data_IF_943171388401
#
_entry.id   IF_943171388401
#
_cell.length_a   1.000
_cell.length_b   1.000
_cell.length_c   1.000
_cell.angle_alpha   90.00
_cell.angle_beta   90.00
_cell.angle_gamma   90.00
#
_symmetry.space_group_name_H-M   'P 1'
#
loop_
_entity.id
_entity.type
_entity.pdbx_description
1 polymer ?
#
# COMPACT_ATOMS: atom_id res chain seq x y z
N UNK A 1 -5.27 -37.06 -9.54
CA UNK A 1 -5.72 -35.80 -8.45
C UNK A 1 -6.62 -36.81 -7.49
N UNK A 2 -6.40 -36.67 -6.25
CA UNK A 2 -7.42 -37.28 -5.14
C UNK A 2 -7.96 -36.19 -4.75
N UNK A 3 -9.30 -36.12 -4.34
CA UNK A 3 -10.43 -35.99 -3.67
C UNK A 3 -9.76 -34.81 -2.91
N UNK A 4 -8.76 -34.95 -2.05
CA UNK A 4 -8.41 -34.51 -0.37
C UNK A 4 -7.37 -33.41 -1.22
N UNK A 5 -6.60 -33.52 -1.76
CA UNK A 5 -5.99 -32.20 -2.80
C UNK A 5 -6.99 -31.05 -3.46
N UNK A 6 -8.11 -31.60 -3.72
CA UNK A 6 -9.02 -30.74 -4.80
C UNK A 6 -9.90 -30.16 -3.52
N UNK A 7 -10.03 -30.95 -2.41
CA UNK A 7 -10.72 -30.04 -0.95
C UNK A 7 -9.23 -29.06 -0.25
N UNK A 8 -7.90 -29.43 0.07
CA UNK A 8 -7.41 -28.44 0.13
C UNK A 8 -6.68 -27.50 -0.73
N UNK A 9 -7.13 -27.58 -2.36
CA UNK A 9 -6.89 -26.43 -2.70
C UNK A 9 -8.37 -25.40 -3.43
N UNK A 10 -9.20 -25.63 -3.08
CA UNK A 10 -9.91 -24.78 -2.48
C UNK A 10 -10.19 -24.21 -1.53
N UNK A 11 -9.57 -24.33 -0.12
CA UNK A 11 -9.71 -24.11 0.78
C UNK A 11 -8.46 -22.79 0.97
N UNK A 12 -7.49 -23.24 0.21
CA UNK A 12 -6.19 -22.64 0.01
C UNK A 12 -6.52 -21.15 -0.99
N UNK A 13 -7.23 -21.49 -1.91
CA UNK A 13 -7.85 -20.30 -2.68
C UNK A 13 -8.80 -19.56 -2.14
N UNK A 14 -10.15 -20.12 -1.23
CA UNK A 14 -10.71 -19.18 -0.42
C UNK A 14 -10.11 -18.13 0.54
N UNK A 15 -9.16 -18.97 1.19
CA UNK A 15 -8.07 -17.88 2.36
C UNK A 15 -7.57 -16.89 1.44
N UNK A 16 -6.59 -17.29 0.52
CA UNK A 16 -6.90 -16.51 -0.51
C UNK A 16 -7.27 -15.32 -0.84
N UNK A 17 -8.39 -15.60 -1.46
CA UNK A 17 -9.28 -14.40 -1.62
C UNK A 17 -9.61 -13.47 -0.84
N UNK A 18 -10.39 -14.24 0.51
CA UNK A 18 -9.86 -13.36 1.79
C UNK A 18 -9.26 -12.24 2.08
N UNK A 19 -7.50 -13.19 1.92
CA UNK A 19 -7.17 -11.87 2.17
C UNK A 19 -6.86 -10.69 0.89
N UNK A 20 -6.80 -11.18 -0.33
CA UNK A 20 -7.24 -9.32 -1.23
C UNK A 20 -8.28 -9.21 -1.00
N UNK A 21 -9.46 -9.29 -0.73
CA UNK A 21 -10.31 -8.96 -0.15
C UNK A 21 -10.43 -7.18 1.16
N UNK A 22 -9.42 -8.51 2.19
CA UNK A 22 -9.06 -7.25 3.23
C UNK A 22 -7.59 -6.27 2.81
N UNK A 23 -6.96 -6.59 1.82
CA UNK A 23 -5.80 -5.66 1.15
C UNK A 23 -6.70 -4.51 0.59
N UNK A 24 -7.93 -4.87 -0.40
CA UNK A 24 -8.85 -3.90 -0.98
C UNK A 24 -9.47 -3.30 0.00
N UNK A 25 -9.65 -3.60 1.00
CA UNK A 25 -10.75 -2.70 2.30
C UNK A 25 -9.41 -1.65 2.37
N UNK A 26 -8.21 -2.31 3.07
CA UNK A 26 -7.16 -1.17 3.44
C UNK A 26 -6.83 -0.17 2.79
N UNK A 27 -6.58 -0.50 1.59
CA UNK A 27 -6.26 0.36 0.42
C UNK A 27 -7.66 1.62 0.15
N UNK A 28 -8.40 1.08 0.10
CA UNK A 28 -10.00 1.83 -0.10
C UNK A 28 -10.13 2.79 1.18
N UNK A 29 -9.82 2.29 2.28
CA UNK A 29 -9.50 3.07 3.64
C UNK A 29 -8.62 4.13 3.69
N UNK A 30 -7.39 3.85 2.77
CA UNK A 30 -5.94 4.93 2.57
C UNK A 30 -6.40 5.35 1.91
N UNK A 31 -7.42 5.25 0.94
CA UNK A 31 -7.83 6.55 0.13
C UNK A 31 -8.37 7.26 0.59
N UNK A 32 -9.48 6.72 1.10
CA UNK A 32 -11.13 7.88 1.48
C UNK A 32 -9.85 8.52 2.78
N UNK A 33 -9.31 8.35 3.66
CA UNK A 33 -8.15 8.73 4.50
C UNK A 33 -7.06 10.21 4.06
N UNK A 34 -6.61 9.75 2.51
CA UNK A 34 -5.90 10.60 1.92
C UNK A 34 -6.84 11.70 1.71
N UNK A 35 -7.52 11.28 1.09
CA UNK A 35 -8.79 12.56 0.63
C UNK A 35 -9.12 13.42 1.73
N UNK A 36 -9.90 13.01 2.31
CA UNK A 36 -10.34 13.37 3.62
C UNK A 36 -9.01 14.51 4.48
N UNK A 37 -7.71 14.00 4.68
CA UNK A 37 -6.75 14.87 4.59
C UNK A 37 -6.08 15.88 4.15
N UNK A 38 -6.33 15.88 2.39
CA UNK A 38 -5.99 16.60 1.62
C UNK A 38 -7.31 17.35 1.46
N UNK A 39 -8.41 17.58 1.70
CA UNK A 39 -9.82 18.24 1.91
C UNK A 39 -9.52 19.48 3.44
N UNK A 40 -8.70 18.47 4.26
CA UNK A 40 -8.81 19.57 5.61
C UNK A 40 -7.54 20.10 5.75
N UNK A 41 -6.54 19.57 4.05
CA UNK A 41 -5.50 20.69 4.20
C UNK A 41 -5.38 21.99 3.86
N UNK A 42 -6.79 22.25 2.99
CA UNK A 42 -7.88 23.33 2.04
C UNK A 42 -6.43 23.62 1.64
N UNK A 43 -6.43 24.92 1.01
CA UNK A 43 -5.40 25.56 0.30
C UNK A 43 -4.09 26.02 0.29
N UNK A 44 -3.67 24.55 1.27
CA UNK A 44 -1.69 24.65 1.34
C UNK A 44 -1.20 24.64 0.39
N UNK A 45 0.28 24.02 0.44
CA UNK A 45 0.79 23.92 -0.99
C UNK A 45 1.24 22.69 -1.51
N UNK A 46 0.88 22.28 -2.75
CA UNK A 46 0.14 20.90 -3.18
C UNK A 46 1.03 19.98 -2.92
N UNK A 47 2.90 20.38 -2.06
CA UNK A 47 3.21 19.31 -2.21
C UNK A 47 2.98 18.99 -0.73
N UNK A 48 3.05 20.05 0.19
CA UNK A 48 2.39 19.67 2.31
C UNK A 48 1.07 19.25 1.72
N UNK A 49 0.01 18.92 1.03
CA UNK A 49 -1.20 18.70 0.88
C UNK A 49 -0.49 17.03 0.29
N UNK A 50 -0.01 16.76 -0.58
CA UNK A 50 0.68 15.32 -0.87
C UNK A 50 0.68 14.68 0.13
N UNK A 51 1.94 15.28 0.61
CA UNK A 51 2.82 14.43 1.66
C UNK A 51 2.26 13.88 3.37
N UNK A 52 1.15 15.57 3.30
CA UNK A 52 0.05 14.83 4.77
C UNK A 52 -0.88 14.01 4.21
N UNK A 53 -1.66 13.87 3.31
CA UNK A 53 -2.64 12.88 2.80
C UNK A 53 -1.36 11.41 2.59
N UNK A 54 -0.33 11.01 2.30
CA UNK A 54 0.05 10.01 2.20
C UNK A 54 0.98 9.88 3.30
N UNK A 55 1.12 10.41 4.34
CA UNK A 55 1.50 10.31 5.98
C UNK A 55 0.63 9.51 6.37
N UNK A 56 -0.93 10.12 6.23
CA UNK A 56 -2.18 9.59 7.13
C UNK A 56 -2.52 8.19 6.36
N UNK A 57 -2.23 8.28 4.97
CA UNK A 57 -2.63 6.78 3.84
C UNK A 57 -1.82 6.04 4.55
N UNK A 58 -0.51 5.86 5.15
CA UNK A 58 0.67 5.20 5.28
C UNK A 58 0.22 4.48 7.01
N UNK A 59 -0.28 5.50 7.41
CA UNK A 59 -0.70 5.46 8.69
C UNK A 59 -1.93 4.55 9.37
N UNK A 60 -2.86 4.96 7.77
CA UNK A 60 -3.85 3.79 7.90
C UNK A 60 -3.40 2.23 7.69
N UNK A 61 -3.04 2.28 6.59
CA UNK A 61 -2.47 0.84 6.39
C UNK A 61 -0.94 0.30 7.55
N UNK A 62 -0.48 1.35 8.37
CA UNK A 62 0.10 0.25 9.16
C UNK A 62 -1.05 -0.08 10.30
N UNK A 63 -1.89 0.70 10.91
CA UNK A 63 -2.98 0.17 11.67
C UNK A 63 -3.59 -1.40 11.47
N UNK A 64 -4.23 -1.55 9.78
CA UNK A 64 -4.19 -2.67 9.58
C UNK A 64 -2.88 -3.90 9.09
N UNK A 65 -1.73 -3.57 9.16
CA UNK A 65 -0.65 -4.35 9.65
C UNK A 65 -0.82 -4.70 11.04
N UNK A 66 -0.92 -3.64 11.85
CA UNK A 66 -0.46 -3.78 13.09
C UNK A 66 -2.02 -4.65 13.79
N UNK A 67 -3.34 -4.52 13.41
CA UNK A 67 -4.30 -5.48 13.51
C UNK A 67 -4.37 -6.87 13.16
N UNK A 68 -3.84 -7.18 12.20
CA UNK A 68 -3.53 -8.47 11.21
C UNK A 68 -2.61 -8.98 11.80
N UNK A 69 -1.37 -8.46 12.21
CA UNK A 69 -0.02 -8.82 12.71
C UNK A 69 0.81 -9.40 11.54
N UNK A 70 0.34 -8.36 9.98
CA UNK A 70 1.01 -9.00 8.96
C UNK A 70 1.99 -7.73 8.57
N UNK A 71 2.59 -7.36 7.81
CA UNK A 71 2.91 -6.45 7.49
C UNK A 71 3.08 -6.16 5.81
N UNK A 72 2.37 -7.74 5.53
CA UNK A 72 2.13 -7.59 4.03
C UNK A 72 1.27 -6.57 2.83
N UNK A 73 0.70 -5.87 4.31
CA UNK A 73 -0.55 -5.12 3.70
C UNK A 73 0.18 -3.97 3.01
N UNK A 74 1.42 -3.69 3.95
CA UNK A 74 2.24 -2.64 2.51
C UNK A 74 3.20 -2.85 2.03
N UNK A 75 3.47 -4.06 1.63
CA UNK A 75 3.90 -4.42 0.34
C UNK A 75 3.68 -4.23 -0.71
N UNK A 76 2.44 -4.09 -1.71
CA UNK A 76 2.03 -3.64 -3.00
C UNK A 76 1.87 -1.90 -2.40
N UNK A 77 1.71 -1.92 -1.38
CA UNK A 77 0.88 0.17 -1.13
C UNK A 77 1.74 1.04 -1.72
N UNK A 78 3.21 0.99 -1.53
CA UNK A 78 3.94 1.65 -2.01
C UNK A 78 4.00 1.47 -3.34
N UNK A 79 4.01 0.74 -3.96
CA UNK A 79 3.72 0.73 -6.00
C UNK A 79 2.25 1.42 -6.27
N UNK A 80 1.47 1.67 -5.13
CA UNK A 80 0.02 1.73 -5.97
C UNK A 80 -0.14 3.60 -5.15
N UNK A 81 0.95 3.75 -4.02
CA UNK A 81 0.62 5.12 -3.57
C UNK A 81 0.95 6.13 -4.41
N UNK A 82 2.03 5.93 -5.26
CA UNK A 82 2.78 7.15 -6.59
C UNK A 82 1.81 7.12 -7.69
N UNK A 83 1.04 6.29 -8.20
CA UNK A 83 0.34 7.00 -9.62
C UNK A 83 -0.68 7.98 -9.13
N UNK A 84 -1.05 7.44 -7.68
CA UNK A 84 -2.14 8.90 -6.99
C UNK A 84 -1.81 10.02 -6.55
N UNK A 85 -0.29 10.13 -6.71
CA UNK A 85 0.58 11.46 -5.85
C UNK A 85 0.90 12.16 -7.26
N UNK A 86 1.08 11.00 -8.81
CA UNK A 86 1.36 11.80 -9.48
C UNK A 86 -0.53 12.66 -10.54
N UNK A 87 -1.30 12.01 -9.97
CA UNK A 87 -2.32 12.08 -10.43
C UNK A 87 -2.66 13.47 -9.90
N UNK A 88 -2.53 13.76 -8.25
CA UNK A 88 -2.58 14.54 -7.67
C UNK A 88 -1.88 16.07 -8.28
N UNK A 89 -0.47 15.91 -8.84
CA UNK A 89 0.23 16.85 -9.29
C UNK A 89 -0.12 16.90 -10.43
N UNK A 90 -0.84 16.76 -11.26
CA UNK A 90 -1.54 16.88 -12.77
C UNK A 90 -2.63 17.34 -12.38
N UNK A 91 -3.24 17.16 -11.14
CA UNK A 91 -4.87 18.37 -10.95
C UNK A 91 -5.24 19.46 -9.76
N UNK A 92 -4.07 19.10 -9.30
CA UNK A 92 -3.75 20.27 -7.87
C UNK A 92 -4.09 21.72 -8.42
N UNK A 93 -4.77 22.84 -7.65
CA UNK A 93 -4.23 23.97 -7.69
C UNK A 93 -2.75 24.63 -8.31
N UNK A 94 -3.29 25.23 -9.26
CA UNK A 94 -1.75 26.00 -9.75
C UNK A 94 -1.37 25.30 -10.95
N UNK A 95 -1.36 23.83 -10.84
CA UNK A 95 -0.99 23.62 -12.27
C UNK A 95 -1.36 23.73 -13.70
N UNK A 96 -0.20 23.92 -14.59
CA UNK A 96 -0.62 24.48 -15.82
C UNK A 96 -1.36 23.18 -16.94
N UNK A 97 -2.25 22.47 -16.15
CA UNK A 97 -2.92 21.46 -16.96
C UNK A 97 -1.80 20.19 -17.68
N UNK A 98 -2.38 19.44 -18.21
CA UNK A 98 -2.14 18.03 -18.84
C UNK A 98 -0.41 18.52 -20.23
N UNK A 99 0.26 18.76 -19.57
CA UNK A 99 0.92 18.47 -20.94
C UNK A 99 1.72 17.37 -21.46
N UNK A 100 2.25 17.41 -22.16
CA UNK A 100 3.34 16.09 -22.83
C UNK A 100 3.92 15.27 -21.82
N UNK A 101 4.81 16.60 -21.22
CA UNK A 101 5.99 16.03 -20.11
C UNK A 101 5.12 15.28 -19.07
N UNK A 102 3.97 16.24 -18.52
CA UNK A 102 3.11 15.45 -17.29
C UNK A 102 2.43 13.85 -17.80
N UNK A 103 2.05 13.82 -18.75
CA UNK A 103 1.13 12.57 -19.67
C UNK A 103 2.14 11.39 -19.34
N UNK A 104 3.83 11.81 -20.25
CA UNK A 104 4.25 10.88 -20.39
C UNK A 104 4.76 10.27 -18.80
N UNK A 105 5.04 10.96 -17.57
CA UNK A 105 5.33 10.93 -16.88
C UNK A 105 4.14 10.36 -15.83
N UNK A 106 3.31 10.31 -15.93
CA UNK A 106 2.11 9.89 -15.13
C UNK A 106 1.81 7.97 -16.06
N UNK A 107 1.88 8.38 -17.15
CA UNK A 107 1.87 7.18 -17.99
C UNK A 107 3.27 6.25 -17.37
N UNK A 108 4.13 6.49 -17.36
CA UNK A 108 5.65 5.64 -16.94
C UNK A 108 5.65 5.34 -15.65
N UNK A 109 4.97 6.40 -14.68
CA UNK A 109 4.19 5.68 -13.39
C UNK A 109 3.67 4.69 -13.28
N UNK A 110 2.65 4.97 -13.82
CA UNK A 110 0.85 3.94 -14.15
C UNK A 110 1.63 2.51 -14.25
N UNK A 111 2.27 2.51 -15.46
CA UNK A 111 3.26 1.05 -15.91
C UNK A 111 3.84 0.61 -15.19
N UNK A 112 4.63 1.45 -14.22
CA UNK A 112 5.56 1.09 -13.30
C UNK A 112 5.03 0.12 -12.29
N UNK A 113 3.64 0.82 -11.82
CA UNK A 113 3.09 0.61 -10.53
C UNK A 113 2.36 -0.74 -10.65
N UNK A 114 1.42 -0.75 -12.20
CA UNK A 114 0.70 -1.69 -12.37
C UNK A 114 1.82 -3.08 -12.61
N UNK A 115 2.94 -2.93 -12.84
CA UNK A 115 3.78 -4.08 -13.18
C UNK A 115 4.06 -5.13 -11.71
N UNK A 116 4.62 -3.61 -11.13
CA UNK A 116 4.97 -4.28 -9.27
C UNK A 116 3.88 -5.04 -8.99
N UNK A 117 2.81 -3.93 -8.95
CA UNK A 117 1.49 -4.99 -8.19
C UNK A 117 1.01 -6.23 -8.74
N UNK A 118 1.11 -6.15 -9.73
CA UNK A 118 0.93 -7.43 -10.64
C UNK A 118 1.73 -8.57 -10.56
N UNK A 119 3.02 -8.54 -10.41
CA UNK A 119 4.52 -9.17 -9.71
C UNK A 119 3.75 -9.31 -8.34
N UNK A 120 3.90 -8.62 -7.90
CA UNK A 120 3.39 -8.98 -6.26
C UNK A 120 2.09 -9.42 -5.85
N UNK A 121 1.25 -9.20 -6.43
CA UNK A 121 -0.26 -10.18 -6.53
C UNK A 121 -0.10 -11.29 -7.26
N UNK A 122 0.76 -12.13 -8.11
CA UNK A 122 1.21 -13.20 -8.63
C UNK A 122 1.97 -13.99 -7.75
N UNK A 123 2.40 -13.59 -7.03
CA UNK A 123 3.77 -14.44 -6.08
C UNK A 123 2.72 -14.46 -4.61
N UNK A 124 2.16 -13.46 -4.07
CA UNK A 124 1.76 -13.36 -2.75
C UNK A 124 0.56 -14.72 -2.60
N UNK A 125 0.56 -15.61 -1.44
CA UNK A 125 0.07 -16.75 -1.26
C UNK A 125 -1.21 -16.03 -0.07
N UNK A 126 -0.96 -15.04 0.53
CA UNK A 126 -2.11 -14.20 1.36
C UNK A 126 -1.49 -14.03 2.64
N UNK A 127 -2.41 -13.77 3.55
CA UNK A 127 -2.23 -13.46 4.79
C UNK A 127 -1.57 -14.13 5.94
N UNK A 128 -1.51 -15.67 5.86
CA UNK A 128 -0.89 -16.65 6.56
C UNK A 128 0.28 -16.67 6.39
N UNK A 129 1.25 -15.87 5.20
CA UNK A 129 2.59 -16.06 4.68
C UNK A 129 2.88 -13.98 4.62
N UNK A 130 3.73 -14.23 5.83
CA UNK A 130 4.55 -13.16 5.46
C UNK A 130 6.21 -13.06 5.34
N UNK A 131 6.60 -11.79 4.96
CA UNK A 131 8.08 -11.72 3.78
C UNK A 131 8.82 -12.60 5.27
N UNK A 132 9.74 -13.12 5.05
CA UNK A 132 10.90 -13.59 5.70
C UNK A 132 11.72 -12.67 6.90
N UNK A 133 11.84 -11.70 6.39
CA UNK A 133 12.85 -10.37 6.63
C UNK A 133 11.46 -9.91 7.36
N UNK A 134 10.32 -9.66 7.61
CA UNK A 134 9.60 -9.46 8.56
C UNK A 134 9.26 -10.00 9.69
N UNK A 135 9.42 -11.56 9.33
CA UNK A 135 9.58 -12.29 10.52
C UNK A 135 11.03 -12.46 11.43
N UNK A 136 12.21 -12.70 10.05
CA UNK A 136 13.37 -12.35 11.06
C UNK A 136 13.63 -10.98 12.22
N UNK A 137 13.29 -9.52 11.41
CA UNK A 137 13.12 -8.46 12.18
C UNK A 137 12.15 -8.60 13.26
N UNK A 138 10.83 -8.98 13.37
CA UNK A 138 10.12 -9.87 14.53
C UNK A 138 11.44 -10.30 15.56
N UNK A 139 11.91 -11.14 15.52
CA UNK A 139 12.53 -12.07 16.15
C UNK A 139 13.88 -11.18 16.69
N UNK A 140 14.44 -10.51 15.91
CA UNK A 140 15.58 -9.58 16.59
C UNK A 140 15.04 -8.67 17.66
N UNK A 141 13.67 -8.19 16.98
CA UNK A 141 13.42 -6.55 17.83
C UNK A 141 12.78 -6.68 19.02
N UNK A 142 11.72 -8.10 18.93
CA UNK A 142 10.61 -8.46 20.09
C UNK A 142 9.60 -7.75 19.44
N UNK A 143 8.34 -8.18 20.11
CA UNK A 143 7.17 -7.89 19.52
C UNK A 143 6.94 -6.34 19.50
N UNK A 144 6.94 -5.64 20.58
CA UNK A 144 6.85 -4.11 20.63
C UNK A 144 8.17 -3.80 19.82
N UNK A 145 9.14 -3.78 19.99
CA UNK A 145 10.67 -3.31 19.23
C UNK A 145 9.94 -3.35 18.03
N UNK A 146 9.37 -4.61 17.23
CA UNK A 146 9.41 -4.86 15.27
C UNK A 146 8.39 -3.37 15.00
N UNK A 147 7.17 -3.07 15.86
CA UNK A 147 6.25 -2.05 15.34
C UNK A 147 6.76 -0.95 15.31
N UNK A 148 7.49 -0.30 16.21
CA UNK A 148 8.77 0.50 16.15
C UNK A 148 9.05 0.98 14.67
N UNK A 149 10.30 -0.45 14.69
CA UNK A 149 10.81 -0.73 13.43
C UNK A 149 9.77 -0.46 12.01
N UNK A 150 8.63 -1.55 12.47
CA UNK A 150 7.87 -1.17 11.19
C UNK A 150 7.28 -0.43 11.36
N UNK A 151 6.46 1.01 11.74
CA UNK A 151 6.72 1.93 11.64
C UNK A 151 7.03 2.92 11.07
N UNK A 152 8.79 3.36 11.41
CA UNK A 152 9.55 3.95 11.06
C UNK A 152 10.33 3.52 9.78
N UNK A 153 10.77 2.29 9.82
CA UNK A 153 11.83 2.00 8.32
C UNK A 153 10.48 1.04 7.50
N UNK A 154 9.62 0.27 7.68
CA UNK A 154 8.92 0.00 6.84
C UNK A 154 7.94 0.65 6.24
N UNK A 155 7.05 1.47 6.84
CA UNK A 155 6.08 2.09 6.57
C UNK A 155 6.34 3.97 5.97
N UNK A 156 7.35 4.42 7.13
CA UNK A 156 7.88 5.92 7.59
C UNK A 156 8.91 6.30 6.12
N UNK A 157 9.92 5.39 5.77
CA UNK A 157 10.85 5.44 5.11
C UNK A 157 10.54 5.54 3.60
N UNK A 158 9.68 4.78 2.94
CA UNK A 158 9.38 4.85 1.54
C UNK A 158 8.66 6.02 1.68
N UNK A 159 7.48 6.75 2.72
CA UNK A 159 6.97 7.90 2.58
C UNK A 159 7.30 8.93 2.62
N UNK A 160 9.16 8.93 3.39
CA UNK A 160 9.39 10.24 3.81
C UNK A 160 10.29 10.69 1.81
#
# INVERSE_FOLDING_TARGET
MSQAESHASALDRGDRTRAFLWITVAYLVAVVVALLTGIACGDRHPIAVAFAADVAATLAIFAFSFAFGNSSFYDAYWSVAPPLIALWFVIAPGSNGVGMRQGLVVALVVLWSVRLTFNWARGWSGLDHEDWRYVDMRNRAGRIGYWFVSLLALHGMPTA
#
